data_IF_549708688339
#
_entry.id   IF_549708688339
#
_cell.length_a   1.000
_cell.length_b   1.000
_cell.length_c   1.000
_cell.angle_alpha   90.00
_cell.angle_beta   90.00
_cell.angle_gamma   90.00
#
_symmetry.space_group_name_H-M   'P 1'
#
loop_
_entity.id
_entity.type
_entity.pdbx_description
1 polymer ?
#
# COMPACT_ATOMS: atom_id res chain seq x y z
N UNK A 1 16.52 -7.37 1.39
CA UNK A 1 15.32 -6.88 2.10
C UNK A 1 15.01 -6.23 2.96
N UNK A 2 13.86 -5.68 3.59
CA UNK A 2 13.51 -4.48 4.49
C UNK A 2 13.14 -5.43 5.69
N UNK A 3 13.71 -5.40 7.11
CA UNK A 3 13.62 -6.22 8.23
C UNK A 3 13.24 -5.10 9.32
N UNK A 4 11.69 -4.96 9.50
CA UNK A 4 10.99 -4.25 10.01
C UNK A 4 10.59 -4.61 11.62
N UNK A 5 11.40 -4.08 12.58
CA UNK A 5 11.60 -4.40 13.95
C UNK A 5 10.78 -3.65 15.01
N UNK A 6 9.66 -4.54 15.66
CA UNK A 6 8.54 -4.30 16.10
C UNK A 6 9.42 -3.37 17.64
N UNK A 7 8.72 -1.93 18.38
CA UNK A 7 9.05 -1.28 19.34
C UNK A 7 9.23 -1.91 20.37
N UNK A 8 8.60 -3.69 21.03
CA UNK A 8 8.64 -4.33 21.86
C UNK A 8 10.44 -5.27 21.11
N UNK A 9 10.05 -5.56 20.32
CA UNK A 9 11.65 -6.26 19.97
C UNK A 9 12.47 -5.99 20.42
N UNK A 10 13.14 -4.22 19.82
CA UNK A 10 13.64 -3.43 20.18
C UNK A 10 14.16 -3.24 21.31
N UNK A 11 13.21 -2.98 22.40
CA UNK A 11 13.58 -2.81 23.92
C UNK A 11 13.41 -4.12 24.58
N UNK A 12 12.89 -5.54 24.29
CA UNK A 12 13.13 -6.54 24.63
C UNK A 12 14.87 -6.72 25.55
N UNK A 13 14.51 -7.09 26.61
CA UNK A 13 16.09 -7.51 27.27
C UNK A 13 16.54 -8.70 27.67
N UNK A 14 15.75 -9.99 26.76
CA UNK A 14 15.46 -11.09 27.25
C UNK A 14 16.88 -11.44 25.91
N UNK A 15 17.30 -12.80 26.27
CA UNK A 15 18.51 -13.26 25.62
C UNK A 15 18.19 -13.65 23.95
N UNK A 16 16.73 -14.07 24.01
CA UNK A 16 16.59 -14.29 22.25
C UNK A 16 16.14 -13.37 21.75
N UNK A 17 15.82 -11.90 22.28
CA UNK A 17 15.56 -10.94 21.49
C UNK A 17 16.73 -10.34 20.80
N UNK A 18 18.11 -10.20 22.06
CA UNK A 18 19.47 -9.72 21.83
C UNK A 18 19.51 -10.49 20.43
N UNK A 19 19.66 -12.00 20.96
CA UNK A 19 20.26 -12.67 19.66
C UNK A 19 19.66 -12.97 18.34
N UNK A 20 18.30 -12.41 17.92
CA UNK A 20 17.76 -11.90 17.08
C UNK A 20 18.00 -10.63 16.61
N UNK A 21 18.20 -9.64 17.23
CA UNK A 21 19.21 -7.94 16.57
C UNK A 21 20.14 -8.18 16.10
N UNK A 22 21.11 -9.32 16.67
CA UNK A 22 22.29 -9.82 16.37
C UNK A 22 22.24 -10.50 15.06
N UNK A 23 21.91 -11.13 15.14
CA UNK A 23 21.38 -12.10 13.35
C UNK A 23 20.83 -11.19 12.33
N UNK A 24 19.94 -10.03 12.93
CA UNK A 24 19.01 -8.93 11.80
C UNK A 24 20.72 -7.76 11.32
N UNK A 25 21.54 -7.62 13.02
CA UNK A 25 22.35 -6.91 11.91
C UNK A 25 23.81 -7.55 10.99
N UNK A 26 23.53 -8.90 11.70
CA UNK A 26 24.54 -9.45 10.77
C UNK A 26 23.84 -9.84 8.90
N UNK A 27 22.83 -9.44 8.58
CA UNK A 27 22.15 -9.66 7.53
C UNK A 27 22.26 -8.32 6.83
N UNK A 28 22.16 -7.38 7.25
CA UNK A 28 22.79 -6.22 6.59
C UNK A 28 24.79 -5.86 6.09
N UNK A 29 25.06 -6.73 6.95
CA UNK A 29 26.37 -6.51 7.21
C UNK A 29 26.72 -7.82 6.22
N UNK A 30 26.56 -8.84 5.75
CA UNK A 30 27.09 -9.79 4.55
C UNK A 30 25.67 -9.97 3.39
N UNK A 31 24.45 -9.03 3.58
CA UNK A 31 23.34 -8.99 2.51
C UNK A 31 23.03 -7.27 1.71
N UNK A 32 23.52 -6.70 2.40
CA UNK A 32 23.28 -5.38 2.35
C UNK A 32 21.60 -4.82 2.98
N UNK A 33 20.82 -5.79 3.76
CA UNK A 33 19.79 -5.44 3.97
C UNK A 33 19.60 -4.31 5.00
N UNK A 34 18.59 -3.80 4.34
CA UNK A 34 17.74 -2.58 5.58
C UNK A 34 17.61 -3.05 6.80
N UNK A 35 17.91 -2.56 8.04
CA UNK A 35 16.90 -2.61 9.03
C UNK A 35 16.10 -1.44 9.78
N UNK A 36 14.88 -1.92 10.24
CA UNK A 36 14.37 -0.21 10.22
C UNK A 36 13.29 -0.74 11.33
N UNK A 37 12.29 -0.03 11.66
CA UNK A 37 11.46 -0.23 12.80
C UNK A 37 10.09 -0.05 12.39
N UNK A 38 8.90 -0.84 13.51
CA UNK A 38 7.55 -0.21 13.77
C UNK A 38 7.73 0.62 15.31
N UNK A 39 7.12 2.00 14.60
CA UNK A 39 7.10 2.72 15.77
C UNK A 39 5.74 2.61 16.75
N UNK A 40 6.02 2.15 17.95
CA UNK A 40 5.46 1.76 18.73
C UNK A 40 4.49 0.24 18.57
N UNK A 41 3.10 0.64 18.00
CA UNK A 41 2.04 -0.59 17.54
C UNK A 41 2.25 -0.77 15.50
N UNK A 42 1.68 -1.39 15.08
CA UNK A 42 1.68 -1.44 13.72
C UNK A 42 0.49 -0.33 13.11
N UNK A 43 -0.34 -0.33 14.09
CA UNK A 43 -1.10 1.20 13.60
C UNK A 43 -1.37 2.22 14.57
N UNK A 44 -0.18 3.02 15.00
CA UNK A 44 0.09 3.65 15.93
C UNK A 44 -0.69 4.50 16.51
N UNK A 45 -1.26 5.39 15.08
CA UNK A 45 -2.02 6.59 14.88
C UNK A 45 -3.75 5.96 16.15
N UNK A 46 -4.03 5.02 16.26
CA UNK A 46 -5.22 4.76 16.67
C UNK A 46 -5.08 4.35 17.62
N UNK A 47 -3.58 4.49 18.46
CA UNK A 47 -3.71 3.85 20.11
C UNK A 47 -2.78 5.17 20.90
N UNK A 48 -2.20 5.48 20.36
CA UNK A 48 -1.05 6.54 20.71
C UNK A 48 -1.02 7.87 19.95
N UNK A 49 -0.65 8.64 20.59
CA UNK A 49 -0.52 10.28 20.04
C UNK A 49 0.45 10.36 19.57
N UNK A 50 0.70 11.37 18.46
CA UNK A 50 1.02 11.74 17.81
C UNK A 50 2.81 12.11 18.01
N UNK A 51 2.56 13.06 19.59
CA UNK A 51 4.02 13.01 20.07
C UNK A 51 4.73 11.93 20.60
N UNK A 52 4.14 10.99 21.27
CA UNK A 52 4.23 9.95 21.79
C UNK A 52 5.08 9.05 20.99
N UNK A 53 4.31 8.87 19.39
CA UNK A 53 4.77 8.68 18.34
C UNK A 53 6.40 8.63 18.13
N UNK A 54 6.32 10.18 17.62
CA UNK A 54 7.83 11.00 17.64
C UNK A 54 8.99 10.44 18.23
N UNK A 55 8.32 10.61 19.75
CA UNK A 55 9.51 9.95 20.31
C UNK A 55 9.72 9.27 20.76
N UNK A 56 8.65 7.93 20.40
CA UNK A 56 9.17 6.34 19.94
C UNK A 56 10.22 6.45 18.84
N UNK A 57 9.89 6.91 17.26
CA UNK A 57 10.74 7.01 15.84
C UNK A 57 11.72 7.59 16.93
N UNK A 58 12.24 8.94 16.88
CA UNK A 58 13.43 9.13 17.66
C UNK A 58 14.51 8.08 18.17
N UNK A 59 14.27 7.64 19.35
CA UNK A 59 14.25 6.64 20.39
C UNK A 59 15.03 5.28 19.19
N UNK A 60 13.69 4.57 19.09
CA UNK A 60 14.01 3.84 17.86
C UNK A 60 15.52 4.08 16.85
N UNK A 61 15.06 4.66 16.31
CA UNK A 61 16.31 5.30 15.33
C UNK A 61 17.48 5.10 15.99
N UNK A 62 17.84 5.89 17.16
CA UNK A 62 19.07 5.42 18.02
C UNK A 62 19.12 4.25 18.28
N UNK A 63 17.89 3.35 18.77
CA UNK A 63 18.30 1.91 19.30
C UNK A 63 18.95 1.05 17.31
N UNK A 64 17.90 1.39 16.42
CA UNK A 64 18.95 0.56 15.38
C UNK A 64 20.18 1.07 14.80
N UNK A 65 20.57 2.28 15.14
CA UNK A 65 22.08 2.85 14.73
C UNK A 65 22.32 2.29 15.68
N UNK A 66 22.24 2.29 17.04
CA UNK A 66 23.33 1.43 18.25
C UNK A 66 23.46 0.02 18.54
N UNK A 67 22.25 -1.13 17.13
CA UNK A 67 22.32 -2.01 16.95
C UNK A 67 23.44 -2.97 16.08
N UNK A 68 23.09 -2.14 15.01
CA UNK A 68 23.85 -2.10 13.88
C UNK A 68 25.39 -1.46 13.29
N UNK A 69 25.46 -0.38 14.13
CA UNK A 69 26.88 0.35 14.54
C UNK A 69 27.10 1.12 13.04
N UNK A 70 28.40 1.47 13.11
CA UNK A 70 28.97 2.14 11.66
C UNK A 70 28.58 3.57 11.77
N UNK A 71 27.46 4.03 12.47
CA UNK A 71 26.45 5.14 11.79
C UNK A 71 25.80 5.03 11.19
N UNK A 72 25.03 3.56 11.20
CA UNK A 72 23.89 3.46 10.47
C UNK A 72 22.52 4.04 10.57
N UNK A 73 22.06 4.27 9.62
CA UNK A 73 20.32 4.91 9.88
C UNK A 73 19.71 4.36 8.50
N UNK A 74 18.43 3.76 8.87
CA UNK A 74 17.64 3.23 7.94
C UNK A 74 16.95 4.55 6.96
N UNK A 75 16.61 4.05 5.83
CA UNK A 75 16.40 5.02 4.37
C UNK A 75 14.53 4.92 4.21
N UNK A 76 14.12 3.87 5.45
CA UNK A 76 12.70 3.71 5.48
C UNK A 76 11.90 3.59 7.11
N UNK A 77 11.13 4.03 7.10
CA UNK A 77 10.43 3.20 8.54
C UNK A 77 9.24 2.93 7.94
N UNK A 78 8.38 1.83 8.66
CA UNK A 78 7.76 0.31 8.22
C UNK A 78 6.54 0.67 9.13
N UNK A 79 5.38 0.94 8.88
CA UNK A 79 3.91 0.90 9.41
C UNK A 79 2.70 0.40 8.76
N UNK A 80 1.99 0.14 9.66
CA UNK A 80 0.33 -0.60 9.09
C UNK A 80 -0.35 0.90 8.15
N UNK A 81 -0.65 1.67 9.02
CA UNK A 81 0.08 3.26 8.28
C UNK A 81 0.12 4.05 9.52
N UNK A 82 0.71 5.48 8.81
CA UNK A 82 1.27 5.96 9.89
C UNK A 82 0.67 7.58 9.51
N UNK A 83 0.37 8.80 10.26
CA UNK A 83 -0.24 10.19 9.96
C UNK A 83 0.79 11.02 9.40
N UNK A 84 0.06 11.65 8.50
CA UNK A 84 0.16 13.25 7.43
C UNK A 84 1.40 13.90 8.73
N UNK A 85 1.38 14.04 10.12
CA UNK A 85 2.26 14.70 10.54
C UNK A 85 3.60 14.28 10.94
N UNK A 86 3.43 12.89 11.16
CA UNK A 86 4.43 12.22 11.70
C UNK A 86 5.67 11.39 10.69
N UNK A 87 4.69 11.62 9.53
CA UNK A 87 5.60 11.41 8.12
C UNK A 87 5.95 12.50 7.52
N UNK A 88 5.41 13.91 7.86
CA UNK A 88 6.24 15.31 7.67
C UNK A 88 7.62 15.44 8.75
N UNK A 89 7.46 14.51 10.02
CA UNK A 89 8.43 14.77 10.86
C UNK A 89 9.81 13.56 10.49
N UNK A 90 9.56 12.83 9.37
CA UNK A 90 10.31 11.62 9.18
C UNK A 90 11.42 12.49 8.23
N UNK A 91 10.49 13.16 7.77
CA UNK A 91 11.40 13.52 6.51
C UNK A 91 12.21 15.56 7.25
N UNK A 92 11.36 16.12 7.86
CA UNK A 92 11.85 17.76 8.25
C UNK A 92 12.84 17.10 9.42
N UNK A 93 12.59 16.34 10.12
CA UNK A 93 13.59 16.06 11.63
C UNK A 93 14.26 15.20 11.27
N UNK A 94 14.00 14.15 11.04
CA UNK A 94 14.85 12.58 11.07
C UNK A 94 15.78 12.49 10.05
N UNK A 95 15.44 13.42 8.88
CA UNK A 95 15.80 13.25 7.45
C UNK A 95 15.44 11.74 6.53
N UNK A 96 14.65 11.23 7.07
CA UNK A 96 13.97 10.01 6.56
C UNK A 96 12.82 10.25 5.59
N UNK A 97 13.11 9.61 3.75
CA UNK A 97 12.21 10.37 2.97
C UNK A 97 11.39 9.04 2.03
N UNK A 98 11.35 7.95 3.33
CA UNK A 98 10.65 6.82 2.74
C UNK A 98 9.44 6.44 4.01
N UNK A 99 8.31 6.02 3.85
CA UNK A 99 7.57 5.59 4.67
C UNK A 99 6.92 4.23 4.40
N UNK A 100 6.98 3.34 4.79
CA UNK A 100 5.66 2.19 3.78
C UNK A 100 4.86 2.55 5.43
N UNK A 101 3.61 3.49 4.38
CA UNK A 101 3.04 4.33 5.45
C UNK A 101 1.46 4.11 5.48
N UNK A 102 0.79 2.53 4.86
CA UNK A 102 -0.31 2.51 4.06
C UNK A 102 0.05 0.87 4.12
N UNK A 103 -1.03 0.24 3.90
CA UNK A 103 -1.90 -0.89 3.08
C UNK A 103 -3.02 -0.63 2.68
N UNK A 104 -2.49 -0.69 1.05
CA UNK A 104 -3.83 -0.47 0.15
C UNK A 104 -5.38 -1.10 0.29
N UNK A 105 -6.14 -0.63 0.32
CA UNK A 105 -7.68 -1.52 0.00
C UNK A 105 -7.67 -2.69 1.51
N UNK A 106 -7.12 -2.03 2.40
CA UNK A 106 -7.92 -2.92 3.57
C UNK A 106 -9.10 -2.56 4.33
N UNK A 107 -10.37 -2.14 2.53
CA UNK A 107 -11.93 -1.78 2.88
C UNK A 107 -12.44 -2.89 3.80
N UNK A 108 -12.65 -2.28 5.55
CA UNK A 108 -13.78 -3.61 6.08
C UNK A 108 -12.86 -3.86 7.02
N UNK A 109 -11.22 -3.99 6.76
CA UNK A 109 -10.14 -4.72 7.82
C UNK A 109 -9.75 -3.38 8.42
N UNK A 110 -8.95 -3.87 9.62
CA UNK A 110 -8.11 -3.09 10.15
C UNK A 110 -8.46 -1.68 10.61
N UNK A 111 -10.11 -1.01 10.29
CA UNK A 111 -10.69 0.51 10.29
C UNK A 111 -10.57 1.13 9.10
N UNK A 112 -10.43 0.69 8.11
CA UNK A 112 -9.89 1.11 7.16
C UNK A 112 -8.99 2.25 6.55
N UNK A 113 -7.94 1.52 6.86
CA UNK A 113 -6.46 1.77 6.97
C UNK A 113 -6.34 1.28 5.03
N UNK A 114 -5.37 2.23 4.64
CA UNK A 114 -5.59 2.57 3.07
C UNK A 114 -6.74 1.83 2.19
N UNK A 115 -7.75 2.79 2.98
CA UNK A 115 -8.95 2.84 2.37
C UNK A 115 -9.06 4.35 1.35
N UNK A 116 -8.61 4.48 0.60
CA UNK A 116 -8.89 5.89 -0.24
C UNK A 116 -7.53 6.17 -0.76
N UNK A 117 -6.82 5.26 -0.46
CA UNK A 117 -5.17 5.45 -0.98
C UNK A 117 -5.01 5.12 -2.11
N UNK A 118 -3.61 5.45 -2.55
CA UNK A 118 -3.29 4.57 -4.42
C UNK A 118 -2.21 4.04 -3.81
N UNK A 119 -2.22 2.81 -4.83
CA UNK A 119 -1.66 1.64 -4.15
C UNK A 119 0.02 1.68 -4.65
N UNK A 120 0.33 2.76 -5.84
CA UNK A 120 1.89 2.76 -5.88
C UNK A 120 2.63 4.04 -5.18
N UNK A 121 3.96 4.47 -5.50
CA UNK A 121 4.38 5.09 -4.94
C UNK A 121 3.65 6.97 -5.17
N UNK A 122 3.84 7.44 -3.81
CA UNK A 122 3.20 8.96 -3.58
C UNK A 122 3.68 9.61 -2.60
N UNK A 123 3.65 11.09 -2.76
CA UNK A 123 3.82 12.06 -2.05
C UNK A 123 2.47 12.51 -0.83
N UNK A 124 2.21 12.12 0.53
CA UNK A 124 0.74 12.37 0.63
C UNK A 124 0.72 14.15 1.34
N UNK A 125 -0.53 14.22 1.61
CA UNK A 125 -0.38 15.74 1.66
C UNK A 125 -0.89 15.77 3.15
N UNK A 126 -0.29 16.73 3.92
CA UNK A 126 -0.64 17.83 5.06
C UNK A 126 -1.90 17.45 5.61
N UNK A 127 -3.23 17.39 4.76
CA UNK A 127 -4.10 16.94 5.43
C UNK A 127 -4.81 15.15 5.47
N UNK A 128 -4.18 14.53 5.10
CA UNK A 128 -4.33 13.48 5.13
C UNK A 128 -3.29 12.12 4.56
N UNK A 129 -2.81 11.05 5.07
CA UNK A 129 -1.84 10.57 4.61
C UNK A 129 -2.17 9.54 3.07
N UNK A 130 -3.15 9.23 3.49
CA UNK A 130 -4.26 8.22 2.05
C UNK A 130 -4.24 9.49 1.12
N UNK A 131 -4.04 10.98 0.95
CA UNK A 131 -4.26 12.23 0.02
C UNK A 131 -3.31 12.38 -0.60
N UNK A 132 -2.57 12.06 -1.80
CA UNK A 132 -1.71 12.62 -2.57
C UNK A 132 -1.38 14.31 -2.34
N UNK A 133 -0.73 14.78 -2.67
CA UNK A 133 -0.72 16.03 -1.94
C UNK A 133 -0.90 16.91 -3.58
N UNK A 134 -1.58 17.79 -3.29
CA UNK A 134 -2.06 18.97 -4.54
C UNK A 134 -1.20 19.75 -5.30
N UNK A 135 -0.59 20.16 -4.38
CA UNK A 135 0.77 21.10 -4.60
C UNK A 135 1.59 21.27 -3.04
N UNK A 136 2.46 22.51 -3.36
CA UNK A 136 3.67 22.56 -2.53
C UNK A 136 3.34 23.09 -1.09
N UNK A 137 2.35 23.69 -1.28
CA UNK A 137 1.32 23.96 0.20
C UNK A 137 1.31 22.58 1.05
N UNK A 138 0.70 22.01 0.50
CA UNK A 138 -0.05 20.44 1.15
C UNK A 138 1.03 18.62 1.42
N UNK A 139 2.30 19.67 0.52
CA UNK A 139 3.43 18.47 0.25
C UNK A 139 4.43 17.77 1.63
N UNK A 140 4.50 16.76 1.51
CA UNK A 140 5.60 15.87 2.65
C UNK A 140 6.23 15.55 1.68
N UNK A 141 7.58 15.57 1.76
CA UNK A 141 8.87 15.15 1.18
C UNK A 141 8.75 13.70 1.90
N UNK A 142 8.29 13.09 1.79
CA UNK A 142 8.04 11.51 2.27
C UNK A 142 7.36 10.74 1.42
N UNK A 143 7.91 9.74 0.83
CA UNK A 143 7.63 8.93 -0.33
C UNK A 143 6.67 8.24 0.57
N UNK A 144 5.49 7.40 0.66
CA UNK A 144 4.52 6.77 0.90
C UNK A 144 4.60 5.74 -0.19
N UNK A 145 4.48 4.60 0.63
CA UNK A 145 4.67 3.20 -0.03
C UNK A 145 3.30 2.79 0.56
N UNK A 146 2.93 1.16 -0.32
CA UNK A 146 2.10 0.49 -0.09
C UNK A 146 3.13 -0.66 0.37
N UNK A 147 2.22 -1.12 1.67
CA UNK A 147 2.76 -2.51 2.47
C UNK A 147 2.12 -3.96 1.59
N UNK A 148 1.25 -4.06 1.17
CA UNK A 148 0.76 -4.87 0.55
C UNK A 148 -0.12 -4.93 -1.20
N UNK A 149 0.47 -5.68 -2.11
CA UNK A 149 0.13 -5.76 -3.00
C UNK A 149 -1.16 -6.80 -2.98
N UNK A 150 -2.16 -6.32 -3.40
CA UNK A 150 -3.59 -7.09 -3.60
C UNK A 150 -4.11 -7.26 -4.66
N UNK A 151 -4.60 -8.26 -4.97
CA UNK A 151 -5.77 -8.91 -5.92
C UNK A 151 -6.46 -7.88 -6.05
N UNK A 152 -7.17 -6.57 -7.34
CA UNK A 152 -7.64 -5.32 -7.70
C UNK A 152 -9.28 -5.65 -7.30
N UNK A 153 -9.47 -7.11 -7.83
CA UNK A 153 -10.89 -7.61 -7.81
C UNK A 153 -11.07 -8.47 -6.37
N UNK A 154 -10.09 -9.06 -5.72
CA UNK A 154 -10.69 -9.70 -4.43
C UNK A 154 -10.58 -7.88 -3.33
N UNK A 155 -9.94 -7.43 -3.46
CA UNK A 155 -9.81 -6.40 -2.77
C UNK A 155 -10.39 -4.76 -2.86
N UNK A 156 -11.57 -4.99 -3.60
CA UNK A 156 -12.79 -4.40 -3.92
C UNK A 156 -13.68 -4.60 -2.89
N UNK A 157 -13.96 -5.32 -2.39
CA UNK A 157 -14.73 -5.66 -0.99
C UNK A 157 -14.66 -5.62 0.33
N UNK A 158 -14.83 -5.84 1.06
CA UNK A 158 -14.98 -5.56 2.43
C UNK A 158 -14.26 -6.77 3.02
N UNK A 159 -13.44 -7.05 3.72
CA UNK A 159 -13.12 -8.01 4.97
C UNK A 159 -13.27 -9.14 4.41
N UNK A 160 -13.99 -10.35 5.25
CA UNK A 160 -13.32 -11.73 5.40
C UNK A 160 -15.16 -12.48 5.07
N UNK A 161 -15.38 -12.90 3.80
CA UNK A 161 -16.97 -13.55 4.18
C UNK A 161 -16.41 -15.04 3.20
N UNK A 162 -17.18 -15.93 3.92
CA UNK A 162 -17.88 -17.24 2.95
C UNK A 162 -16.21 -17.74 2.41
N UNK A 163 -15.19 -17.88 2.83
CA UNK A 163 -14.13 -17.89 1.92
C UNK A 163 -13.01 -17.00 1.48
N UNK A 164 -13.93 -15.90 1.18
CA UNK A 164 -13.19 -14.76 0.68
C UNK A 164 -12.29 -13.59 1.28
N UNK A 165 -11.61 -13.90 0.78
CA UNK A 165 -10.69 -12.14 1.61
C UNK A 165 -9.95 -11.42 1.30
N UNK A 166 -10.21 -10.40 1.28
CA UNK A 166 -9.92 -8.68 0.60
C UNK A 166 -8.54 -8.68 -0.01
N UNK A 167 -7.89 -9.23 1.18
CA UNK A 167 -5.98 -9.64 1.18
C UNK A 167 -5.38 -10.07 0.36
N UNK A 168 -6.00 -10.93 -0.62
CA UNK A 168 -5.58 -11.83 -1.45
C UNK A 168 -4.07 -11.00 -2.71
N UNK A 169 -3.35 -11.53 -2.67
CA UNK A 169 -2.34 -10.78 -3.14
C UNK A 169 -1.05 -11.71 -3.03
N UNK A 170 -0.13 -10.76 -3.29
CA UNK A 170 1.11 -11.48 -3.28
C UNK A 170 1.67 -11.85 -1.54
N UNK A 171 0.92 -11.48 -0.54
CA UNK A 171 1.19 -11.89 0.68
C UNK A 171 0.84 -13.03 1.09
N UNK A 172 1.98 -14.21 1.08
CA UNK A 172 1.91 -15.93 1.49
C UNK A 172 0.56 -15.89 2.56
N UNK A 173 0.63 -15.22 4.04
CA UNK A 173 -0.10 -15.56 4.61
C UNK A 173 -1.57 -15.47 5.04
N UNK A 174 -2.04 -14.63 4.33
CA UNK A 174 -3.08 -14.53 3.72
C UNK A 174 -3.90 -15.28 2.34
N UNK A 175 -3.06 -15.48 1.52
CA UNK A 175 -3.17 -15.89 0.17
C UNK A 175 -2.97 -17.50 0.25
N UNK A 176 -1.55 -17.59 0.40
CA UNK A 176 -1.48 -19.33 0.76
C UNK A 176 -2.57 -19.61 1.95
N UNK A 177 -2.41 -19.40 2.98
CA UNK A 177 -3.36 -19.74 4.39
C UNK A 177 -4.72 -20.03 3.82
N UNK A 178 -5.45 -18.99 2.93
CA UNK A 178 -6.75 -19.32 2.82
C UNK A 178 -7.21 -20.09 1.75
N UNK A 179 -6.18 -20.14 0.64
CA UNK A 179 -6.22 -20.66 -0.46
C UNK A 179 -5.44 -22.74 -0.50
N UNK A 180 -4.54 -22.70 0.57
CA UNK A 180 -3.78 -23.41 -0.02
C UNK A 180 -2.87 -23.33 -0.60
N UNK A 181 -1.51 -24.24 -0.74
CA UNK A 181 -0.30 -24.08 -1.63
C UNK A 181 -0.18 -24.02 -2.74
N UNK A 182 -1.17 -24.77 -3.35
CA UNK A 182 -1.36 -24.93 -4.43
C UNK A 182 -1.86 -23.48 -5.54
N UNK A 183 -3.28 -23.08 -5.14
CA UNK A 183 -3.79 -22.34 -5.11
C UNK A 183 -3.43 -20.81 -5.16
N UNK A 184 -2.68 -20.71 -3.65
CA UNK A 184 -2.13 -19.81 -3.24
C UNK A 184 -1.11 -19.33 -3.71
N UNK A 185 0.17 -20.12 -4.28
CA UNK A 185 0.99 -19.90 -4.84
C UNK A 185 0.64 -19.22 -6.58
N UNK A 186 -0.63 -20.00 -6.95
CA UNK A 186 -0.83 -19.48 -8.56
C UNK A 186 -1.43 -18.13 -7.89
N UNK A 187 -2.15 -17.85 -7.34
CA UNK A 187 -2.72 -16.30 -6.95
C UNK A 187 -1.66 -14.86 -6.79
N UNK A 188 -0.70 -15.77 -5.98
CA UNK A 188 0.33 -14.94 -5.83
C UNK A 188 1.43 -14.33 -6.61
N UNK A 189 1.69 -15.35 -7.93
CA UNK A 189 2.65 -15.34 -9.09
C UNK A 189 1.24 -14.95 -10.44
N UNK A 190 0.00 -14.47 -10.09
CA UNK A 190 -1.71 -13.94 -10.99
C UNK A 190 -1.41 -12.58 -10.81
N UNK A 191 -1.52 -12.66 -9.52
CA UNK A 191 -1.18 -11.07 -9.40
C UNK A 191 -0.14 -10.15 -9.47
N UNK A 192 1.42 -10.89 -9.18
CA UNK A 192 2.53 -10.47 -9.45
C UNK A 192 2.29 -9.74 -10.99
N UNK A 193 1.95 -10.62 -11.75
CA UNK A 193 1.65 -10.29 -13.48
C UNK A 193 1.09 -9.43 -13.74
N UNK A 194 -0.03 -8.91 -12.87
CA UNK A 194 -1.01 -7.89 -13.21
C UNK A 194 0.04 -6.62 -13.19
N UNK A 195 1.31 -6.82 -12.23
CA UNK A 195 1.79 -5.22 -12.25
C UNK A 195 3.21 -5.45 -13.29
N UNK A 196 3.79 -6.72 -13.34
CA UNK A 196 5.14 -6.52 -14.05
C UNK A 196 4.73 -7.06 -15.63
N UNK A 197 3.44 -7.57 -15.89
CA UNK A 197 3.21 -7.25 -17.47
C UNK A 197 2.56 -6.27 -18.03
N UNK A 198 0.94 -6.01 -17.52
CA UNK A 198 -0.03 -5.48 -17.78
C UNK A 198 0.54 -3.99 -17.16
N UNK A 199 0.58 -3.98 -15.92
CA UNK A 199 0.70 -2.41 -15.14
C UNK A 199 2.17 -2.18 -15.49
N UNK A 200 3.31 -2.53 -15.66
CA UNK A 200 4.12 -2.00 -16.27
C UNK A 200 4.22 -1.57 -17.91
N UNK A 201 3.86 -1.98 -18.68
CA UNK A 201 3.02 -1.49 -19.92
C UNK A 201 2.51 -0.14 -19.41
N UNK A 202 1.51 -0.36 -18.59
CA UNK A 202 0.43 1.30 -18.86
C UNK A 202 1.16 1.98 -17.66
N UNK A 203 2.36 2.16 -16.71
CA UNK A 203 3.05 3.00 -16.13
C UNK A 203 4.66 3.39 -16.00
N UNK A 204 5.08 2.31 -17.25
CA UNK A 204 6.43 2.59 -17.36
C UNK A 204 7.43 1.74 -16.11
N UNK A 205 6.45 1.59 -15.66
CA UNK A 205 7.46 0.16 -14.54
C UNK A 205 6.53 -0.43 -13.74
N UNK A 206 6.54 -1.80 -12.93
CA UNK A 206 6.02 -2.87 -12.16
C UNK A 206 6.52 -2.59 -10.74
N UNK A 207 5.80 -2.45 -9.87
CA UNK A 207 6.07 -2.54 -8.42
C UNK A 207 5.36 -3.33 -7.87
N UNK A 208 5.51 -4.81 -6.89
CA UNK A 208 5.36 -5.30 -6.21
C UNK A 208 5.80 -5.46 -4.68
N UNK A 209 4.83 -5.65 -3.64
CA UNK A 209 5.42 -5.42 -2.42
C UNK A 209 4.44 -6.43 -1.29
N UNK A 210 5.19 -7.17 -0.31
CA UNK A 210 4.32 -7.53 0.41
C UNK A 210 5.36 -8.04 2.10
N UNK A 211 3.92 -7.83 2.77
CA UNK A 211 4.85 -7.92 4.03
C UNK A 211 4.97 -9.69 4.35
N UNK A 212 5.35 -9.72 5.27
CA UNK A 212 5.92 -11.04 5.80
C UNK A 212 6.21 -11.38 7.63
N UNK A 213 5.48 -11.53 7.73
CA UNK A 213 5.81 -11.92 9.98
C UNK A 213 6.04 -13.40 9.70
N UNK A 214 7.18 -13.16 10.21
CA UNK A 214 8.71 -13.97 10.67
C UNK A 214 7.35 -14.99 11.32
N UNK A 215 6.63 -14.67 12.60
CA UNK A 215 5.60 -15.67 13.52
C UNK A 215 5.15 -16.14 12.93
N UNK A 216 4.54 -16.20 11.80
CA UNK A 216 3.33 -16.99 11.25
C UNK A 216 3.43 -18.31 10.20
N UNK A 217 4.90 -18.13 9.62
CA UNK A 217 5.52 -19.20 8.79
C UNK A 217 5.30 -18.55 7.39
N UNK A 218 4.86 -19.46 6.80
CA UNK A 218 4.79 -19.37 5.33
C UNK A 218 6.28 -18.76 4.50
N UNK A 219 7.07 -19.18 5.22
CA UNK A 219 8.40 -18.57 4.87
C UNK A 219 8.89 -19.79 2.95
N UNK A 220 8.76 -20.71 3.06
CA UNK A 220 8.81 -21.64 2.42
C UNK A 220 7.98 -20.86 0.63
N UNK A 221 6.89 -20.61 1.07
CA UNK A 221 5.46 -20.29 0.11
C UNK A 221 6.62 -18.74 -0.61
N UNK A 222 7.19 -17.91 0.52
CA UNK A 222 7.98 -16.54 -0.31
C UNK A 222 9.10 -16.89 -0.65
N UNK A 223 10.00 -17.52 -0.25
CA UNK A 223 11.39 -18.35 -0.89
C UNK A 223 10.68 -18.60 -2.17
N UNK A 224 9.80 -19.60 -2.78
CA UNK A 224 9.06 -20.21 -3.99
C UNK A 224 8.68 -18.70 -4.62
N UNK A 225 8.31 -17.98 -3.91
CA UNK A 225 7.52 -16.94 -4.72
C UNK A 225 8.77 -16.31 -5.82
N UNK A 226 9.87 -15.73 -4.67
CA UNK A 226 11.27 -15.06 -5.36
C UNK A 226 11.51 -15.65 -6.49
N UNK A 227 12.01 -16.83 -6.02
CA UNK A 227 12.58 -17.85 -7.05
C UNK A 227 12.25 -17.86 -8.42
N UNK A 228 10.42 -18.00 -8.62
CA UNK A 228 9.63 -17.94 -9.72
C UNK A 228 9.30 -16.83 -10.53
N UNK A 229 8.80 -15.76 -9.41
CA UNK A 229 9.44 -14.21 -10.13
C UNK A 229 10.71 -13.82 -10.58
N UNK A 230 11.72 -14.28 -9.99
CA UNK A 230 12.70 -14.16 -10.66
C UNK A 230 13.28 -15.46 -12.55
N UNK A 231 12.56 -16.17 -12.13
CA UNK A 231 12.60 -16.98 -13.26
C UNK A 231 11.73 -16.53 -14.66
N UNK A 232 10.55 -15.64 -14.29
CA UNK A 232 9.69 -15.36 -15.20
C UNK A 232 9.76 -13.80 -15.67
N UNK A 233 10.96 -13.33 -14.55
CA UNK A 233 10.81 -11.68 -14.76
C UNK A 233 12.72 -11.55 -15.12
N UNK A 234 13.51 -12.15 -15.78
CA UNK A 234 14.86 -12.33 -15.21
C UNK A 234 15.59 -10.76 -15.07
N UNK A 235 14.91 -9.69 -15.59
CA UNK A 235 15.22 -8.45 -15.47
C UNK A 235 14.91 -7.62 -13.83
N UNK A 236 13.57 -8.42 -13.27
CA UNK A 236 13.31 -7.78 -11.98
C UNK A 236 14.62 -7.78 -10.93
N UNK A 237 14.45 -6.70 -10.28
CA UNK A 237 14.94 -5.97 -8.83
C UNK A 237 14.48 -6.34 -7.93
N UNK A 238 15.33 -6.91 -6.92
CA UNK A 238 14.56 -7.27 -5.49
C UNK A 238 15.15 -6.09 -4.73
N UNK A 239 14.71 -5.21 -4.19
CA UNK A 239 15.28 -3.81 -3.55
C UNK A 239 15.00 -3.78 -1.95
N UNK A 240 15.62 -3.31 -0.88
CA UNK A 240 14.67 -2.69 0.16
C UNK A 240 14.14 -1.66 -0.09
N UNK A 241 12.50 -1.34 0.75
CA UNK A 241 11.53 -0.26 0.64
C UNK A 241 12.56 1.40 0.44
N UNK A 242 13.56 0.91 1.34
CA UNK A 242 14.43 2.24 1.12
C UNK A 242 14.68 2.93 -0.01
N UNK A 243 15.68 1.87 -0.48
CA UNK A 243 16.15 1.80 -1.74
C UNK A 243 14.86 2.02 -2.98
N UNK A 244 13.99 1.37 -2.86
CA UNK A 244 13.32 1.87 -4.07
C UNK A 244 12.48 3.00 -3.80
N UNK A 245 12.22 3.25 -2.47
CA UNK A 245 11.74 4.82 -2.30
C UNK A 245 12.22 6.08 -2.71
N UNK A 246 13.93 5.84 -2.29
CA UNK A 246 14.72 6.79 -2.67
C UNK A 246 14.77 6.70 -4.21
N UNK A 247 14.96 5.51 -5.03
CA UNK A 247 14.72 6.25 -6.18
C UNK A 247 13.99 6.43 -7.39
N UNK A 248 12.78 6.23 -6.52
CA UNK A 248 11.46 6.52 -6.92
C UNK A 248 11.25 8.04 -6.80
N UNK A 249 12.21 8.54 -5.46
CA UNK A 249 11.93 10.00 -5.50
C UNK A 249 12.78 10.82 -6.53
N UNK A 250 14.17 10.28 -6.74
CA UNK A 250 15.00 10.97 -7.42
C UNK A 250 14.39 11.03 -9.09
N UNK A 251 13.43 10.40 -9.71
CA UNK A 251 12.74 10.67 -10.90
C UNK A 251 11.31 11.26 -11.01
N UNK A 252 10.59 11.42 -9.22
CA UNK A 252 9.32 12.09 -9.23
C UNK A 252 9.37 12.75 -8.18
N UNK A 253 10.02 14.18 -8.14
CA UNK A 253 10.57 15.35 -7.45
C UNK A 253 8.91 16.09 -6.66
N UNK A 254 7.46 15.39 -7.14
CA UNK A 254 6.03 15.95 -6.70
C UNK A 254 4.93 14.93 -7.64
N UNK A 255 3.58 14.81 -6.76
CA UNK A 255 2.64 13.82 -7.44
C UNK A 255 2.14 14.74 -8.75
N UNK A 256 3.08 15.63 -9.37
CA UNK A 256 2.58 16.50 -10.65
C UNK A 256 1.97 15.63 -11.73
N UNK A 257 2.85 14.59 -12.46
CA UNK A 257 2.83 13.62 -13.01
C UNK A 257 2.17 12.36 -12.62
N UNK A 258 1.58 12.58 -11.36
CA UNK A 258 1.08 10.89 -10.95
C UNK A 258 -0.36 10.83 -11.91
N UNK A 259 -0.20 9.33 -12.40
CA UNK A 259 -0.84 8.53 -12.99
C UNK A 259 -0.95 7.31 -13.38
N UNK A 260 -1.62 6.23 -12.47
CA UNK A 260 -1.09 5.08 -12.45
C UNK A 260 -2.63 4.51 -12.99
N UNK A 261 -2.66 3.25 -13.94
CA UNK A 261 -3.68 2.61 -14.27
C UNK A 261 -2.65 1.17 -14.53
N UNK A 262 -4.10 0.56 -13.77
CA UNK A 262 -4.26 -0.86 -13.75
C UNK A 262 -5.68 -1.75 -14.95
N UNK A 263 -5.25 -2.81 -15.34
CA UNK A 263 -6.15 -3.38 -15.65
C UNK A 263 -6.32 -5.23 -15.56
N UNK A 264 -7.34 -5.56 -14.57
CA UNK A 264 -6.93 -6.78 -14.16
C UNK A 264 -7.97 -7.53 -14.79
N UNK A 265 -8.42 -8.94 -15.11
CA UNK A 265 -8.74 -9.83 -15.33
C UNK A 265 -9.11 -10.77 -14.25
N UNK A 266 -9.84 -11.04 -13.51
CA UNK A 266 -10.22 -12.16 -12.31
C UNK A 266 -9.05 -13.11 -12.51
N UNK A 267 -8.38 -13.59 -11.66
CA UNK A 267 -7.74 -14.56 -11.04
C UNK A 267 -8.46 -16.51 -11.51
N UNK A 268 -9.30 -16.27 -10.81
CA UNK A 268 -10.41 -17.33 -10.58
C UNK A 268 -10.25 -17.48 -9.15
N UNK A 269 -9.47 -16.13 -7.98
CA UNK A 269 -9.26 -16.66 -6.79
C UNK A 269 -11.13 -16.28 -6.10
N UNK A 270 -11.29 -16.58 -4.74
CA UNK A 270 -12.97 -16.28 -4.31
C UNK A 270 -12.64 -14.61 -4.08
N UNK A 271 -13.65 -14.08 -4.77
CA UNK A 271 -13.94 -12.50 -5.11
C UNK A 271 -12.91 -11.56 -6.18
N UNK A 272 -12.20 -13.09 -7.16
CA UNK A 272 -11.45 -12.40 -8.37
C UNK A 272 -11.91 -13.43 -9.31
N UNK A 273 -13.19 -13.78 -9.43
CA UNK A 273 -13.82 -14.43 -10.16
C UNK A 273 -13.47 -13.82 -11.61
N UNK A 274 -13.76 -15.05 -12.38
CA UNK A 274 -12.73 -14.67 -14.02
C UNK A 274 -13.54 -13.94 -14.97
N UNK A 275 -15.12 -14.26 -14.91
CA UNK A 275 -16.20 -13.08 -15.37
C UNK A 275 -15.88 -11.79 -15.20
N UNK A 276 -15.03 -11.13 -14.30
CA UNK A 276 -15.10 -10.12 -14.18
C UNK A 276 -13.60 -9.49 -14.18
N UNK A 277 -13.93 -8.32 -14.94
CA UNK A 277 -12.23 -6.96 -15.02
C UNK A 277 -12.71 -5.63 -14.37
N UNK A 278 -11.67 -5.12 -13.46
CA UNK A 278 -11.56 -4.33 -13.01
C UNK A 278 -10.37 -3.50 -13.78
N UNK A 279 -10.60 -2.05 -14.07
CA UNK A 279 -9.56 -1.05 -14.02
C UNK A 279 -9.54 0.25 -13.18
N UNK A 280 -8.10 0.29 -13.11
CA UNK A 280 -8.12 1.62 -11.77
C UNK A 280 -7.64 2.43 -12.82
N UNK A 281 -8.10 3.82 -12.11
CA UNK A 281 -7.19 5.01 -12.57
C UNK A 281 -6.61 6.05 -11.61
N UNK A 282 -5.54 6.07 -10.93
CA UNK A 282 -4.86 6.79 -10.10
C UNK A 282 -4.06 7.83 -10.37
N UNK A 283 -4.19 9.03 -9.79
CA UNK A 283 -4.25 10.29 -10.46
C UNK A 283 -3.78 11.18 -8.88
N UNK A 284 -3.48 12.50 -9.14
CA UNK A 284 -3.03 13.19 -8.17
C UNK A 284 -4.65 14.04 -7.32
N UNK A 285 -5.36 13.29 -8.63
CA UNK A 285 -6.79 14.34 -8.60
C UNK A 285 -8.32 13.86 -8.12
N UNK A 286 -8.05 12.18 -8.67
CA UNK A 286 -8.81 11.17 -7.82
C UNK A 286 -8.18 10.19 -8.42
N UNK A 287 -8.59 9.30 -7.77
CA UNK A 287 -8.61 7.51 -8.85
C UNK A 287 -10.29 7.23 -8.47
N UNK A 288 -10.42 6.16 -9.55
CA UNK A 288 -11.70 6.03 -10.12
C UNK A 288 -11.12 4.20 -10.44
N UNK A 289 -12.48 3.60 -10.49
CA UNK A 289 -12.36 1.88 -10.66
C UNK A 289 -13.66 1.56 -11.59
N UNK A 290 -13.64 1.06 -12.28
CA UNK A 290 -14.48 0.56 -13.21
C UNK A 290 -14.50 -1.02 -13.84
N UNK A 291 -15.86 -1.54 -12.89
CA UNK A 291 -15.84 -2.73 -13.00
C UNK A 291 -17.11 -3.16 -14.08
N UNK A 292 -16.38 -4.26 -15.15
CA UNK A 292 -17.23 -4.89 -15.95
C UNK A 292 -17.56 -6.25 -15.38
N UNK A 293 -18.76 -6.65 -15.89
CA UNK A 293 -19.05 -8.06 -16.05
C UNK A 293 -19.12 -8.80 -17.43
N UNK A 294 -18.47 -9.56 -17.78
CA UNK A 294 -17.93 -10.15 -18.99
C UNK A 294 -18.97 -10.89 -19.95
N UNK A 295 -19.49 -11.54 -18.20
CA UNK A 295 -20.58 -12.50 -19.00
C UNK A 295 -21.51 -11.72 -19.59
N UNK A 296 -21.76 -10.81 -19.13
CA UNK A 296 -22.90 -9.58 -20.29
C UNK A 296 -22.66 -8.94 -20.98
N UNK A 297 -23.23 -8.17 -22.17
CA UNK A 297 -22.64 -6.73 -22.75
C UNK A 297 -22.86 -5.47 -22.15
N UNK A 298 -23.11 -5.26 -20.60
CA UNK A 298 -23.53 -4.47 -19.93
C UNK A 298 -22.28 -3.50 -19.90
N UNK A 299 -22.33 -1.86 -19.50
CA UNK A 299 -21.54 -1.05 -19.54
C UNK A 299 -20.81 -1.40 -17.85
N UNK A 300 -19.68 -0.95 -18.29
CA UNK A 300 -19.03 -0.70 -17.14
C UNK A 300 -19.26 0.07 -15.96
N UNK A 301 -19.27 0.26 -14.94
CA UNK A 301 -19.74 0.35 -13.40
C UNK A 301 -18.27 0.74 -13.01
N UNK A 302 -18.97 2.40 -12.30
CA UNK A 302 -17.70 2.98 -11.31
C UNK A 302 -18.19 2.52 -10.01
N UNK A 303 -17.37 1.42 -9.69
CA UNK A 303 -17.27 0.62 -8.46
C UNK A 303 -15.89 1.71 -6.96
N UNK A 304 -15.59 2.38 -7.40
CA UNK A 304 -15.06 3.41 -6.39
C UNK A 304 -14.58 5.17 -7.45
N UNK A 305 -15.16 5.89 -6.84
CA UNK A 305 -14.80 7.37 -7.50
C UNK A 305 -14.51 8.01 -5.69
N UNK A 306 -12.57 8.65 -5.84
CA UNK A 306 -12.46 9.21 -4.29
C UNK A 306 -11.63 10.26 -4.71
N UNK A 307 -12.81 11.59 -4.80
CA UNK A 307 -11.79 12.79 -5.24
C UNK A 307 -10.52 13.35 -4.47
N UNK A 308 -9.56 13.45 -4.45
CA UNK A 308 -8.55 14.06 -3.71
C UNK A 308 -8.45 15.67 -3.99
N UNK A 309 -9.10 16.02 -4.90
CA UNK A 309 -8.88 17.96 -4.56
C UNK A 309 -10.03 18.25 -3.56
N UNK A 310 -10.74 17.50 -2.95
CA UNK A 310 -11.46 17.86 -1.77
C UNK A 310 -10.70 18.09 -0.65
N UNK A 311 -11.11 18.56 0.43
CA UNK A 311 -10.29 18.78 1.38
C UNK A 311 -10.83 17.65 2.36
N UNK A 312 -9.08 17.82 2.95
CA UNK A 312 -9.38 16.21 3.91
C UNK A 312 -8.86 16.77 5.36
N UNK A 313 -9.17 16.15 6.50
CA UNK A 313 -8.69 15.94 7.58
C UNK A 313 -8.34 14.83 8.48
N UNK A 314 -7.35 14.13 9.26
CA UNK A 314 -6.90 13.30 9.70
C UNK A 314 -8.02 13.35 11.31
N UNK A 315 -7.75 12.39 11.92
CA UNK A 315 -8.49 12.46 13.31
C UNK A 315 -7.09 13.14 14.62
N UNK A 316 -8.07 14.31 14.89
CA UNK A 316 -7.10 14.61 15.71
C UNK A 316 -7.08 14.04 17.06
N UNK A 317 -8.20 13.19 17.61
CA UNK A 317 -8.06 12.63 18.49
C UNK A 317 -8.28 10.82 18.19
N UNK A 318 -7.40 9.85 19.40
CA UNK A 318 -7.55 8.81 19.24
C UNK A 318 -8.45 7.93 19.19
N UNK A 319 -8.68 7.65 17.82
CA UNK A 319 -10.07 6.96 16.83
C UNK A 319 -9.41 5.86 16.12
N UNK A 320 -10.57 5.09 15.85
CA UNK A 320 -10.19 3.28 14.97
C UNK A 320 -10.02 3.89 13.57
N UNK A 321 -11.35 4.41 13.32
CA UNK A 321 -11.64 5.36 12.03
C UNK A 321 -10.52 6.30 10.99
N UNK A 322 -10.21 5.71 10.18
CA UNK A 322 -8.81 6.53 9.41
C UNK A 322 -9.49 6.49 7.98
N UNK A 323 -10.21 5.92 7.36
CA UNK A 323 -10.78 6.03 6.02
C UNK A 323 -10.43 7.36 5.55
N UNK A 324 -9.94 7.39 4.38
CA UNK A 324 -10.35 8.61 3.74
C UNK A 324 -11.33 8.99 2.88
N UNK A 325 -11.81 7.74 2.39
CA UNK A 325 -12.85 7.66 1.61
C UNK A 325 -14.12 7.85 2.21
N UNK A 326 -14.27 7.41 3.39
CA UNK A 326 -15.55 8.03 4.62
C UNK A 326 -15.53 9.32 4.60
N UNK A 327 -14.02 10.18 4.95
CA UNK A 327 -14.27 11.74 4.59
C UNK A 327 -15.09 11.84 3.46
N UNK A 328 -13.93 11.72 2.27
CA UNK A 328 -14.26 12.21 1.09
C UNK A 328 -15.41 11.98 0.55
N UNK A 329 -16.52 10.94 0.56
CA UNK A 329 -17.44 10.40 -0.28
C UNK A 329 -18.81 10.50 0.20
N UNK A 330 -18.36 10.44 1.67
CA UNK A 330 -19.46 10.62 2.24
C UNK A 330 -19.85 9.80 3.29
N UNK A 331 -19.78 9.29 4.57
CA UNK A 331 -19.74 8.27 5.68
C UNK A 331 -21.29 7.59 4.61
N UNK A 332 -20.92 5.73 4.67
CA UNK A 332 -22.01 5.10 4.20
C UNK A 332 -22.65 5.12 2.61
N UNK A 333 -21.93 5.94 1.65
CA UNK A 333 -22.54 6.17 0.06
C UNK A 333 -20.94 5.59 -0.43
N UNK A 334 -20.76 4.54 -0.69
CA UNK A 334 -19.37 4.13 -0.76
C UNK A 334 -19.97 3.15 -2.15
N UNK A 335 -19.89 3.29 -3.43
CA UNK A 335 -19.84 2.80 -4.53
C UNK A 335 -19.41 1.65 -4.72
N UNK A 336 -18.75 1.02 -3.82
CA UNK A 336 -18.05 -0.38 -3.99
C UNK A 336 -19.65 -1.64 -3.61
N UNK A 337 -20.54 -0.67 -2.53
CA UNK A 337 -21.53 -1.13 -2.18
C UNK A 337 -22.76 -1.01 -3.36
N UNK A 338 -22.54 -0.33 -3.53
CA UNK A 338 -23.64 0.25 -4.77
C UNK A 338 -23.15 0.86 -6.12
N UNK A 339 -22.54 -0.17 -7.08
CA UNK A 339 -21.71 0.82 -8.09
C UNK A 339 -22.90 1.01 -9.31
N UNK A 340 -22.51 2.26 -9.90
CA UNK A 340 -23.06 3.12 -10.66
C UNK A 340 -22.74 2.94 -12.48
N UNK A 341 -23.45 3.57 -13.02
CA UNK A 341 -23.16 3.94 -14.64
C UNK A 341 -22.08 5.09 -14.74
N UNK A 342 -21.13 5.74 -15.57
CA UNK A 342 -20.39 6.49 -15.04
C UNK A 342 -21.59 7.95 -15.62
N UNK A 343 -22.09 7.45 -16.70
CA UNK A 343 -23.58 8.32 -16.78
C UNK A 343 -24.68 9.12 -15.00
N UNK A 344 -24.84 7.92 -14.30
CA UNK A 344 -25.25 8.96 -13.05
C UNK A 344 -24.58 9.46 -11.87
N UNK A 345 -22.99 9.43 -12.18
CA UNK A 345 -22.31 10.64 -11.49
C UNK A 345 -22.58 12.17 -11.67
N UNK A 346 -22.33 12.46 -10.55
CA UNK A 346 -22.68 13.99 -10.87
C UNK A 346 -21.60 14.87 -12.23
N UNK A 347 -22.51 15.44 -13.23
CA UNK A 347 -22.21 16.02 -14.37
C UNK A 347 -20.49 16.64 -14.40
N UNK A 348 -20.37 17.37 -13.19
CA UNK A 348 -19.29 17.94 -13.10
C UNK A 348 -18.07 16.59 -12.45
N UNK A 349 -17.91 15.46 -12.09
CA UNK A 349 -17.40 14.61 -11.57
C UNK A 349 -16.78 13.64 -13.23
N UNK A 350 -18.00 13.83 -13.89
CA UNK A 350 -17.87 13.40 -15.39
C UNK A 350 -17.12 14.13 -16.17
N UNK A 351 -17.47 15.74 -16.28
CA UNK A 351 -16.39 16.38 -16.65
C UNK A 351 -15.08 16.08 -16.23
N UNK A 352 -14.58 15.84 -15.22
CA UNK A 352 -13.35 15.54 -14.61
C UNK A 352 -12.79 14.34 -14.99
N UNK A 353 -13.35 13.45 -14.89
CA UNK A 353 -13.32 12.22 -15.74
C UNK A 353 -12.55 12.01 -17.02
N UNK A 354 -13.85 12.55 -17.96
CA UNK A 354 -13.54 12.54 -19.02
C UNK A 354 -12.44 14.11 -19.55
N UNK A 355 -12.20 14.20 -19.03
CA UNK A 355 -10.73 15.94 -19.04
C UNK A 355 -10.00 15.06 -18.95
N UNK A 356 -9.69 14.45 -18.08
CA UNK A 356 -8.72 13.31 -17.81
C UNK A 356 -8.14 11.84 -18.54
N UNK A 357 -9.45 11.58 -18.86
CA UNK A 357 -9.46 10.33 -19.93
C UNK A 357 -10.88 9.97 -20.53
N UNK A 358 -10.04 11.22 -21.92
CA UNK A 358 -11.67 10.90 -22.98
C UNK A 358 -11.73 9.85 -23.44
N UNK A 359 -11.24 8.42 -23.50
CA UNK A 359 -11.27 7.25 -23.86
C UNK A 359 -12.25 6.85 -23.41
N UNK A 360 -12.90 7.10 -21.98
CA UNK A 360 -13.75 6.93 -21.25
C UNK A 360 -15.09 7.19 -21.64
N UNK A 361 -15.32 8.51 -22.39
CA UNK A 361 -16.60 8.61 -23.07
C UNK A 361 -17.14 7.59 -24.14
N UNK A 362 -16.26 6.77 -24.50
CA UNK A 362 -17.11 5.64 -25.07
C UNK A 362 -17.43 4.42 -24.84
N UNK A 363 -17.14 4.53 -23.27
CA UNK A 363 -17.60 3.27 -22.29
C UNK A 363 -19.00 3.40 -22.23
N UNK A 364 -19.74 4.26 -22.57
CA UNK A 364 -21.41 3.95 -21.71
C UNK A 364 -22.08 3.86 -23.12
#
# INVERSE_FOLDING_TARGET
MTWAISWLALNDTRQEYKDARRLLASYHERFGDEITFIPGGYFAPMYDTREHIRETIHKALQLISAMVGGGYRPECMVAGFMDAENQNFLATEEGIHVCQGQIWSQHGIDNGDGDGGICYPYYPSREHYLKPAQGAADFIDCVCLDGWTCDFLAARRDGFQGGFNSRLGVGPIETVGNLGVEAGRKEMMDTTAIHFDRGHALNGFGWVTGIWEVSVGHDQDLTWWLQAVKERWADVQVLTEGAFGLEWRKHTPSNAALDYRFDENGTGAPGSEKDFRIRWFMNRKFRLALLNDLSTDSPALVSDFTRYDLKAQEPQQLQREWSLMNVLNQKGTRLQDRPVRLEQLPPEDRRRIYSRYPELKNLG
#
